data_IF_671885452995
#
_entry.id   IF_671885452995
#
_cell.length_a   1.000
_cell.length_b   1.000
_cell.length_c   1.000
_cell.angle_alpha   90.00
_cell.angle_beta   90.00
_cell.angle_gamma   90.00
#
_symmetry.space_group_name_H-M   'P 1'
#
loop_
_entity.id
_entity.type
_entity.pdbx_description
1 polymer ?
#
# COMPACT_ATOMS: atom_id res chain seq x y z
N UNK A 1 -5.42 -16.23 6.30
CA UNK A 1 -5.85 -14.76 7.04
C UNK A 1 -4.95 -14.17 6.96
N UNK A 2 -5.60 -12.57 6.96
CA UNK A 2 -4.59 -11.30 6.95
C UNK A 2 -5.05 -10.36 7.87
N UNK A 3 -3.99 -9.69 8.75
CA UNK A 3 -4.50 -8.82 9.68
C UNK A 3 -4.15 -7.27 8.62
N UNK A 4 -4.74 -6.27 8.70
CA UNK A 4 -4.26 -5.30 9.20
C UNK A 4 -4.27 -4.35 10.40
N UNK A 5 -2.79 -3.96 11.14
CA UNK A 5 -3.09 -3.14 12.20
C UNK A 5 -2.65 -1.89 12.22
N UNK A 6 -3.87 -0.90 12.90
CA UNK A 6 -3.27 0.49 13.23
C UNK A 6 -2.97 0.81 14.50
N UNK A 7 -2.51 1.11 14.41
CA UNK A 7 -1.18 1.44 15.93
C UNK A 7 -1.40 3.01 15.86
N UNK A 8 -1.53 3.44 16.86
CA UNK A 8 -1.46 4.80 17.65
C UNK A 8 -0.70 5.40 18.81
N UNK A 9 0.06 6.86 19.01
CA UNK A 9 0.52 6.74 20.31
C UNK A 9 -0.54 6.90 21.11
N UNK A 10 -0.09 6.92 22.65
CA UNK A 10 -1.10 7.06 23.34
C UNK A 10 -1.45 8.66 23.93
N UNK A 11 -2.77 8.82 23.88
CA UNK A 11 -2.89 10.58 24.32
C UNK A 11 -2.73 10.61 25.97
N UNK A 12 -3.13 9.65 26.53
CA UNK A 12 -3.78 9.91 27.96
C UNK A 12 -3.43 8.48 28.93
N UNK A 13 -2.72 7.76 28.31
CA UNK A 13 -2.49 6.01 28.20
C UNK A 13 -1.06 6.25 28.79
N UNK A 14 -0.43 4.91 29.14
CA UNK A 14 0.70 4.21 29.01
C UNK A 14 0.46 2.97 27.88
N UNK A 15 -0.25 2.99 26.75
CA UNK A 15 -0.67 1.93 26.11
C UNK A 15 -0.97 2.72 24.54
N UNK A 16 -0.11 2.27 23.56
CA UNK A 16 -0.91 2.27 22.79
C UNK A 16 -1.94 2.42 21.81
N UNK A 17 -3.07 2.89 21.20
CA UNK A 17 -4.55 2.85 20.86
C UNK A 17 -3.95 1.35 19.83
N UNK A 18 -4.90 0.40 19.43
CA UNK A 18 -4.61 -0.40 18.72
C UNK A 18 -6.27 -0.68 18.31
N UNK A 19 -5.69 -1.02 16.49
CA UNK A 19 -6.92 -1.11 15.97
C UNK A 19 -6.92 -2.69 14.82
N UNK A 20 -6.80 -3.37 14.76
CA UNK A 20 -6.90 -4.96 14.21
C UNK A 20 -8.27 -5.51 12.98
N UNK A 21 -7.71 -4.68 11.93
CA UNK A 21 -8.74 -5.73 10.82
C UNK A 21 -8.64 -6.81 10.21
N UNK A 22 -9.31 -8.15 10.79
CA UNK A 22 -8.86 -9.14 10.01
C UNK A 22 -9.39 -9.67 8.81
N UNK A 23 -9.47 -9.86 8.20
CA UNK A 23 -9.62 -10.68 6.47
C UNK A 23 -9.82 -11.91 6.54
N UNK A 24 -10.95 -12.16 5.55
CA UNK A 24 -10.98 -13.55 5.13
C UNK A 24 -10.73 -13.83 4.19
N UNK A 25 -10.81 -15.01 3.65
CA UNK A 25 -10.54 -15.41 2.02
C UNK A 25 -11.78 -14.88 1.03
N UNK A 26 -11.28 -14.14 0.29
CA UNK A 26 -11.68 -13.36 -0.78
C UNK A 26 -11.99 -11.60 -0.95
N UNK A 27 -11.69 -11.55 0.44
CA UNK A 27 -11.53 -10.34 1.27
C UNK A 27 -9.90 -9.45 0.36
N UNK A 28 -10.26 -8.36 0.50
CA UNK A 28 -9.04 -7.26 0.04
C UNK A 28 -9.03 -6.05 1.10
N UNK A 29 -7.13 -5.69 1.31
CA UNK A 29 -7.32 -4.88 2.52
C UNK A 29 -6.29 -3.46 1.44
N UNK A 30 -7.12 -2.70 1.72
CA UNK A 30 -6.26 -1.29 1.15
C UNK A 30 -5.43 0.06 2.40
N UNK A 31 -4.61 0.39 2.36
CA UNK A 31 -4.04 1.21 3.44
C UNK A 31 -3.11 2.21 2.43
N UNK A 32 -3.57 3.26 3.31
CA UNK A 32 -1.81 4.44 2.63
C UNK A 32 -1.53 4.43 4.25
N UNK A 33 -1.42 6.19 4.41
CA UNK A 33 -0.28 6.80 4.83
C UNK A 33 -1.28 7.45 6.27
N UNK A 34 -2.55 7.10 6.14
CA UNK A 34 -4.00 7.38 7.22
C UNK A 34 -4.12 6.80 7.73
N UNK A 35 -4.86 6.87 9.33
CA UNK A 35 -5.81 5.77 9.72
C UNK A 35 -6.98 6.00 9.58
N UNK A 36 -7.62 4.66 9.04
CA UNK A 36 -9.05 4.61 8.63
C UNK A 36 -9.99 3.78 9.77
N UNK A 37 -9.68 3.45 10.47
CA UNK A 37 -10.81 2.91 11.77
C UNK A 37 -10.29 3.37 13.13
N UNK A 38 -9.28 4.66 13.55
CA UNK A 38 -8.99 5.34 14.59
C UNK A 38 -9.39 6.58 14.52
N UNK A 39 -9.92 7.39 15.38
CA UNK A 39 -10.05 8.66 15.31
C UNK A 39 -9.00 9.73 16.25
N UNK A 40 -8.02 9.93 15.87
CA UNK A 40 -6.83 9.99 16.34
C UNK A 40 -6.11 11.15 15.37
N UNK A 41 -5.79 12.48 16.20
CA UNK A 41 -5.06 13.70 15.79
C UNK A 41 -3.94 13.09 14.68
N UNK A 42 -3.77 13.26 13.29
CA UNK A 42 -2.91 13.17 12.52
C UNK A 42 -1.97 14.18 12.46
N UNK A 43 -0.91 14.25 12.45
CA UNK A 43 0.11 15.40 12.19
C UNK A 43 -0.05 16.22 10.88
N UNK A 44 0.70 16.82 9.76
CA UNK A 44 0.75 16.89 8.31
C UNK A 44 -0.41 16.65 7.41
N UNK A 45 -1.26 17.62 7.12
CA UNK A 45 -2.15 17.48 6.58
C UNK A 45 -2.41 16.90 4.79
N UNK A 46 -0.83 17.79 4.63
CA UNK A 46 -0.22 17.12 2.99
C UNK A 46 -0.58 15.63 2.81
N UNK A 47 0.36 15.43 3.76
CA UNK A 47 0.90 13.38 3.92
C UNK A 47 -1.00 13.00 3.81
N UNK A 48 -2.09 13.81 4.69
CA UNK A 48 -2.97 13.13 5.32
C UNK A 48 -4.45 13.07 3.48
N UNK A 49 -4.08 14.33 3.47
CA UNK A 49 -4.77 14.41 1.97
C UNK A 49 -4.33 13.76 0.60
N UNK A 50 -2.51 13.37 0.52
CA UNK A 50 -2.00 12.78 -0.09
C UNK A 50 -2.29 11.12 -0.11
N UNK A 51 -2.53 10.59 1.09
CA UNK A 51 -3.24 9.42 1.48
C UNK A 51 -4.78 9.38 1.34
N UNK A 52 -5.66 10.37 1.44
CA UNK A 52 -6.91 10.37 1.08
C UNK A 52 -7.30 10.01 -0.56
N UNK A 53 -6.39 10.96 -1.52
CA UNK A 53 -6.33 10.64 -2.64
C UNK A 53 -6.60 9.30 -3.34
N UNK A 54 -5.06 8.68 -2.73
CA UNK A 54 -4.68 7.37 -3.31
C UNK A 54 -5.49 6.21 -2.79
N UNK A 55 -6.56 6.65 -1.44
CA UNK A 55 -7.29 5.76 -1.70
C UNK A 55 -8.56 5.44 -2.21
N UNK A 56 -8.66 6.83 -2.45
CA UNK A 56 -9.97 7.29 -3.63
C UNK A 56 -9.89 6.95 -4.86
N UNK A 57 -8.07 6.57 -5.71
CA UNK A 57 -8.02 6.44 -6.89
C UNK A 57 -7.70 4.68 -6.37
N UNK A 58 -7.43 3.94 -5.64
CA UNK A 58 -8.22 2.44 -5.80
C UNK A 58 -9.15 2.03 -5.32
N UNK A 59 -10.68 3.30 -4.93
CA UNK A 59 -11.72 3.02 -5.13
C UNK A 59 -12.23 3.13 -5.87
N UNK A 60 -11.82 3.18 -7.19
CA UNK A 60 -11.94 3.39 -8.49
C UNK A 60 -11.79 1.87 -9.08
N UNK A 61 -11.03 0.97 -8.70
CA UNK A 61 -10.19 -0.20 -9.66
C UNK A 61 -11.63 -0.99 -9.02
N UNK A 62 -11.89 -2.19 -9.34
CA UNK A 62 -12.77 -3.18 -8.80
C UNK A 62 -11.63 -4.46 -8.03
N UNK A 63 -12.09 -4.71 -7.24
CA UNK A 63 -11.70 -5.82 -6.41
C UNK A 63 -10.56 -6.75 -6.95
N UNK A 64 -9.10 -6.36 -6.62
CA UNK A 64 -7.77 -7.78 -7.48
C UNK A 64 -8.47 -9.03 -7.13
N UNK A 65 -8.06 -9.40 -8.41
CA UNK A 65 -7.83 -11.11 -8.29
C UNK A 65 -6.91 -11.67 -8.67
N UNK A 66 -5.64 -10.83 -9.52
CA UNK A 66 -4.80 -11.58 -9.80
C UNK A 66 -3.27 -10.61 -9.74
N UNK A 67 -2.36 -11.11 -9.87
CA UNK A 67 -0.97 -9.96 -9.69
C UNK A 67 -1.02 -8.98 -10.72
N UNK A 68 -1.45 -8.86 -12.10
CA UNK A 68 -1.53 -8.01 -13.04
C UNK A 68 -2.86 -6.62 -12.36
N UNK A 69 -3.45 -7.17 -11.66
CA UNK A 69 -4.53 -5.95 -11.12
C UNK A 69 -3.73 -5.46 -10.04
N UNK A 70 -3.20 -6.16 -9.49
CA UNK A 70 -2.16 -5.72 -7.90
C UNK A 70 -0.81 -3.99 -8.78
N UNK A 71 -0.15 -4.64 -9.69
CA UNK A 71 0.39 -3.98 -10.66
C UNK A 71 -0.01 -2.76 -11.24
N UNK A 72 -1.65 -2.89 -11.61
CA UNK A 72 -2.10 -1.60 -12.34
C UNK A 72 -2.26 -0.72 -11.52
N UNK A 73 -3.03 -1.13 -10.30
CA UNK A 73 -3.26 -0.40 -9.47
C UNK A 73 -1.84 -0.14 -8.28
N UNK A 74 -0.82 -0.60 -8.35
CA UNK A 74 -0.01 0.39 -7.70
C UNK A 74 1.09 1.13 -8.61
N UNK A 75 0.98 1.24 -9.86
CA UNK A 75 1.35 1.90 -10.93
C UNK A 75 1.06 3.08 -11.09
N UNK A 76 -0.78 3.41 -10.69
CA UNK A 76 -1.29 4.07 -11.30
C UNK A 76 -1.09 5.57 -10.76
N UNK A 77 -1.53 6.22 -11.83
CA UNK A 77 -0.59 7.77 -12.15
C UNK A 77 -1.75 9.04 -12.65
N UNK A 78 -2.98 8.72 -12.15
CA UNK A 78 -4.61 9.30 -12.87
C UNK A 78 -4.66 9.75 -11.90
N UNK A 79 -4.27 10.21 -10.58
CA UNK A 79 -4.47 11.65 -9.87
C UNK A 79 -2.42 12.26 -10.39
N UNK A 80 -3.32 13.52 -11.14
CA UNK A 80 -2.07 14.06 -11.24
C UNK A 80 -1.32 14.77 -10.04
N UNK A 81 -1.83 14.80 -8.89
CA UNK A 81 -1.71 16.02 -7.99
C UNK A 81 -0.88 14.94 -6.97
N UNK A 82 -1.55 14.16 -6.36
CA UNK A 82 -1.22 12.63 -5.93
C UNK A 82 -1.31 11.34 -6.57
N UNK A 83 -0.66 11.13 -7.18
CA UNK A 83 -0.46 9.53 -7.63
C UNK A 83 -0.12 8.52 -6.86
N UNK A 84 -0.27 7.26 -7.51
CA UNK A 84 -0.01 6.28 -6.24
C UNK A 84 1.41 6.42 -6.66
N UNK A 85 2.02 5.66 -8.09
CA UNK A 85 3.10 5.69 -8.47
C UNK A 85 3.87 7.04 -8.45
N UNK A 86 4.72 7.33 -7.69
CA UNK A 86 5.27 9.16 -7.64
C UNK A 86 6.83 8.57 -8.43
N UNK A 87 7.15 9.16 -9.58
CA UNK A 87 8.11 9.19 -10.24
C UNK A 87 8.51 10.62 -10.90
N UNK A 88 7.60 11.78 -10.17
CA UNK A 88 7.88 13.25 -11.27
C UNK A 88 8.86 13.69 -10.15
N UNK A 89 10.25 14.10 -11.39
CA UNK A 89 11.46 14.53 -10.75
C UNK A 89 11.14 16.32 -9.85
N UNK A 90 9.75 16.67 -9.57
CA UNK A 90 9.71 18.15 -8.80
C UNK A 90 8.31 17.30 -7.91
N UNK A 91 8.39 16.36 -7.46
CA UNK A 91 7.49 15.78 -6.47
C UNK A 91 8.36 15.56 -5.46
N UNK A 92 7.97 16.42 -4.30
CA UNK A 92 9.04 16.33 -2.78
C UNK A 92 8.81 14.75 -2.42
N UNK A 93 8.16 14.12 -2.71
CA UNK A 93 8.27 12.37 -2.67
C UNK A 93 7.86 11.42 -3.61
N UNK A 94 9.10 10.59 -3.72
CA UNK A 94 9.02 9.96 -4.69
C UNK A 94 8.71 8.07 -4.53
N UNK A 95 8.40 7.29 -5.11
CA UNK A 95 8.63 5.76 -4.78
C UNK A 95 9.85 5.44 -5.48
N UNK A 96 10.48 4.62 -4.23
CA UNK A 96 11.90 3.99 -4.70
C UNK A 96 11.41 2.91 -5.25
N UNK A 97 10.64 2.24 -4.73
CA UNK A 97 10.30 1.03 -5.28
C UNK A 97 8.77 0.03 -5.15
N UNK A 98 8.94 -1.09 -5.08
CA UNK A 98 7.20 -1.56 -5.55
C UNK A 98 7.78 -2.93 -5.13
N UNK A 99 6.99 -3.53 -4.06
CA UNK A 99 7.63 -5.12 -3.75
C UNK A 99 5.74 -5.68 -4.08
N UNK A 100 6.10 -7.10 -4.73
CA UNK A 100 4.81 -7.86 -4.61
C UNK A 100 5.23 -8.92 -3.65
N UNK A 101 4.19 -9.77 -2.85
CA UNK A 101 4.40 -10.89 -2.26
C UNK A 101 3.69 -11.67 -2.76
N UNK A 102 3.79 -12.79 -3.85
CA UNK A 102 3.11 -13.77 -4.02
C UNK A 102 3.03 -15.00 -3.14
N UNK A 103 1.86 -15.36 -2.16
CA UNK A 103 1.51 -16.23 -1.49
C UNK A 103 1.50 -17.56 -2.16
N UNK A 104 1.08 -17.46 -3.07
CA UNK A 104 0.64 -19.05 -3.76
C UNK A 104 1.93 -19.65 -4.22
N UNK A 105 2.55 -18.54 -5.38
CA UNK A 105 4.21 -19.24 -5.97
C UNK A 105 4.81 -19.10 -5.08
N UNK A 106 5.08 -18.34 -3.79
CA UNK A 106 5.97 -18.09 -2.67
C UNK A 106 7.09 -17.33 -3.28
N UNK A 107 6.64 -16.02 -3.84
CA UNK A 107 7.98 -15.33 -4.24
C UNK A 107 7.36 -14.19 -4.11
N UNK A 108 8.86 -13.03 -3.99
CA UNK A 108 8.66 -11.69 -3.55
C UNK A 108 9.07 -11.20 -4.86
N UNK A 109 8.64 -10.27 -5.38
CA UNK A 109 8.86 -9.40 -7.08
C UNK A 109 9.36 -7.90 -6.26
N UNK A 110 9.86 -7.51 -6.66
CA UNK A 110 10.98 -6.54 -6.44
C UNK A 110 10.95 -5.53 -7.42
N UNK A 111 10.59 -4.19 -7.68
CA UNK A 111 10.58 -3.30 -8.76
C UNK A 111 11.49 -2.20 -8.64
N UNK A 112 12.27 -1.67 -9.51
CA UNK A 112 13.25 0.01 -9.16
C UNK A 112 12.51 0.90 -10.19
N UNK A 113 11.12 0.61 -10.61
CA UNK A 113 10.28 1.52 -11.30
C UNK A 113 8.95 1.10 -11.39
N UNK A 114 8.34 1.86 -11.90
CA UNK A 114 6.84 1.80 -12.04
C UNK A 114 6.84 0.17 -12.46
N UNK A 115 5.54 -0.25 -11.51
CA UNK A 115 5.70 -1.67 -12.32
C UNK A 115 4.99 -2.33 -13.11
N UNK A 116 4.20 -1.30 -14.42
CA UNK A 116 3.38 -1.06 -15.37
C UNK A 116 4.02 -1.08 -16.41
N UNK A 117 5.40 -0.66 -16.12
CA UNK A 117 6.19 -0.28 -17.69
C UNK A 117 7.99 -1.13 -17.53
N UNK A 118 8.21 -1.77 -16.40
CA UNK A 118 8.77 -2.18 -16.41
C UNK A 118 8.62 -3.86 -15.27
N UNK A 119 9.65 -5.22 -15.95
CA UNK A 119 10.07 -6.29 -15.64
C UNK A 119 10.64 -5.92 -13.81
N UNK A 120 10.09 -6.87 -13.05
CA UNK A 120 10.79 -6.95 -12.15
C UNK A 120 12.17 -7.19 -11.99
N UNK A 121 13.16 -6.49 -10.98
CA UNK A 121 14.33 -6.01 -10.74
C UNK A 121 14.95 -7.51 -10.36
N UNK A 122 13.70 -8.25 -9.57
CA UNK A 122 14.71 -9.62 -8.76
C UNK A 122 13.09 -10.10 -8.47
N UNK A 123 13.22 -11.16 -8.42
CA UNK A 123 12.27 -12.29 -7.70
C UNK A 123 12.63 -13.35 -6.89
N UNK A 124 12.50 -13.19 -5.76
CA UNK A 124 13.07 -13.87 -4.61
C UNK A 124 12.11 -15.09 -4.28
N UNK A 125 12.63 -16.06 -4.11
CA UNK A 125 11.48 -16.93 -3.18
C UNK A 125 11.36 -16.49 -1.87
N UNK A 126 10.53 -16.79 -1.55
CA UNK A 126 9.65 -16.76 0.25
C UNK A 126 10.63 -17.68 0.70
N UNK A 127 10.55 -19.03 0.68
CA UNK A 127 11.65 -20.09 1.66
C UNK A 127 12.87 -20.03 0.20
N UNK A 128 13.54 -20.07 1.63
CA UNK A 128 14.94 -20.58 1.37
C UNK A 128 14.93 -22.28 1.62
N UNK A 129 14.26 -22.81 2.07
CA UNK A 129 13.92 -24.19 2.07
C UNK A 129 13.50 -25.28 0.85
N UNK A 130 14.42 -25.63 0.03
CA UNK A 130 14.00 -26.93 -0.90
C UNK A 130 13.19 -27.71 -0.21
#
# INVERSE_FOLDING_TARGET
VFHNAEMAPADKSDESQLNILTTGPGESILHCNKYLRMNVEESNEGMQNSSICRMETFAKYPTPRTKQDVINMLGDQSNVQYPVFRDQPDNPVVTLAVGIFDCVDRTWSLYAGNPKKCEPLVVLPLDTKK
#
